data_IF_918515882065
#
_entry.id   IF_918515882065
#
_cell.length_a   1.000
_cell.length_b   1.000
_cell.length_c   1.000
_cell.angle_alpha   90.00
_cell.angle_beta   90.00
_cell.angle_gamma   90.00
#
_symmetry.space_group_name_H-M   'P 1'
#
loop_
_entity.id
_entity.type
_entity.pdbx_description
1 polymer ?
#
# COMPACT_ATOMS: atom_id res chain seq x y z
N UNK A 1 -6.01 13.85 -17.23
CA UNK A 1 -5.64 15.07 -15.61
C UNK A 1 -6.61 16.33 -15.62
N UNK A 2 -7.02 16.94 -14.99
CA UNK A 2 -7.88 17.90 -14.57
C UNK A 2 -7.23 18.52 -13.30
N UNK A 3 -7.14 20.02 -14.01
CA UNK A 3 -7.08 21.18 -12.90
C UNK A 3 -7.74 22.30 -12.59
N UNK A 4 -7.65 22.63 -11.46
CA UNK A 4 -8.74 23.92 -11.12
C UNK A 4 -10.05 23.79 -10.21
N UNK A 5 -10.21 24.02 -9.37
CA UNK A 5 -11.34 23.58 -8.18
C UNK A 5 -12.80 23.73 -8.93
N UNK A 6 -13.02 24.56 -10.08
CA UNK A 6 -14.01 24.36 -10.54
C UNK A 6 -14.31 23.84 -11.53
N UNK A 7 -12.95 23.22 -12.10
CA UNK A 7 -13.20 21.77 -13.46
C UNK A 7 -12.84 20.81 -13.06
N UNK A 8 -12.84 20.68 -11.79
CA UNK A 8 -12.49 19.35 -11.12
C UNK A 8 -13.98 19.08 -10.36
N UNK A 9 -14.54 20.20 -10.00
CA UNK A 9 -16.26 19.72 -9.50
C UNK A 9 -16.57 19.67 -10.43
N UNK A 10 -16.85 20.27 -11.51
CA UNK A 10 -17.37 20.05 -13.02
C UNK A 10 -17.39 18.36 -13.79
N UNK A 11 -15.97 18.28 -13.60
CA UNK A 11 -15.73 17.04 -14.32
C UNK A 11 -16.05 15.81 -13.66
N UNK A 12 -15.91 15.63 -11.98
CA UNK A 12 -16.47 14.77 -10.63
C UNK A 12 -18.12 15.32 -10.84
N UNK A 13 -18.91 15.88 -10.87
CA UNK A 13 -20.50 16.03 -11.20
C UNK A 13 -20.82 15.58 -12.86
N UNK A 14 -20.17 15.74 -13.30
CA UNK A 14 -20.31 14.54 -15.02
C UNK A 14 -20.59 13.23 -14.55
N UNK A 15 -19.24 12.87 -13.49
CA UNK A 15 -19.64 11.19 -13.33
C UNK A 15 -20.35 10.80 -12.32
N UNK A 16 -20.98 11.59 -11.04
CA UNK A 16 -21.80 11.65 -10.10
C UNK A 16 -22.62 13.30 -9.79
N UNK A 17 -23.81 12.98 -10.32
CA UNK A 17 -24.60 14.07 -10.11
C UNK A 17 -24.45 14.96 -8.38
N UNK A 18 -23.97 14.06 -7.90
CA UNK A 18 -24.47 14.51 -6.30
C UNK A 18 -22.91 14.43 -5.25
N UNK A 19 -21.63 14.41 -6.50
CA UNK A 19 -20.93 15.08 -5.88
C UNK A 19 -20.10 16.46 -5.40
N UNK A 20 -19.99 16.62 -4.63
CA UNK A 20 -20.28 18.02 -4.04
C UNK A 20 -18.73 17.84 -2.57
N UNK A 21 -17.83 17.24 -3.19
CA UNK A 21 -16.26 17.49 -2.35
C UNK A 21 -15.19 19.14 -2.17
N UNK A 22 -15.02 19.60 -1.27
CA UNK A 22 -14.61 20.92 -1.49
C UNK A 22 -12.72 20.29 -1.36
N UNK A 23 -11.80 21.39 -1.21
CA UNK A 23 -10.53 21.92 -1.50
C UNK A 23 -9.93 20.82 -2.73
N UNK A 24 -10.88 20.38 -3.38
CA UNK A 24 -10.32 19.35 -5.09
C UNK A 24 -9.63 20.35 -5.46
N UNK A 25 -8.38 19.91 -6.10
CA UNK A 25 -7.78 21.18 -6.81
C UNK A 25 -7.85 20.25 -8.13
N UNK A 26 -7.13 18.74 -8.45
CA UNK A 26 -7.18 18.62 -9.17
C UNK A 26 -7.72 16.86 -8.94
N UNK A 27 -7.98 16.51 -10.34
CA UNK A 27 -8.40 14.65 -11.00
C UNK A 27 -7.68 14.06 -11.56
N UNK A 28 -6.69 12.84 -10.98
CA UNK A 28 -6.19 12.32 -12.19
C UNK A 28 -7.42 11.42 -11.97
N UNK A 29 -8.19 10.95 -13.82
CA UNK A 29 -8.81 9.69 -13.67
C UNK A 29 -8.26 8.58 -14.90
N UNK A 30 -7.71 7.72 -13.71
CA UNK A 30 -7.24 6.38 -14.82
C UNK A 30 -8.49 5.90 -15.72
N UNK A 31 -8.45 5.94 -16.62
CA UNK A 31 -10.14 5.43 -17.69
C UNK A 31 -10.29 3.38 -17.06
N UNK A 32 -8.78 3.06 -17.32
CA UNK A 32 -8.61 1.71 -18.00
C UNK A 32 -8.41 1.30 -15.95
N UNK A 33 -8.66 2.26 -14.95
CA UNK A 33 -7.85 1.60 -13.55
C UNK A 33 -9.30 1.00 -13.36
N UNK A 34 -9.10 0.46 -12.08
CA UNK A 34 -10.18 -0.83 -11.46
C UNK A 34 -9.52 -1.28 -9.99
N UNK A 35 -10.17 -2.37 -9.55
CA UNK A 35 -9.61 -3.28 -9.00
C UNK A 35 -10.02 -4.54 -8.71
N UNK A 36 -9.51 -5.40 -7.94
CA UNK A 36 -9.79 -7.02 -8.19
C UNK A 36 -9.86 -7.21 -6.80
N UNK A 37 -10.11 -8.28 -6.89
CA UNK A 37 -10.29 -9.08 -5.45
C UNK A 37 -9.04 -9.71 -4.97
N UNK A 38 -8.39 -9.26 -4.03
CA UNK A 38 -6.89 -9.45 -3.74
C UNK A 38 -6.97 -11.20 -3.39
N UNK A 39 -7.70 -11.45 -2.39
CA UNK A 39 -7.58 -13.39 -2.55
C UNK A 39 -7.89 -13.88 -3.33
N UNK A 40 -8.78 -13.97 -4.54
CA UNK A 40 -8.80 -14.61 -5.89
C UNK A 40 -7.61 -14.25 -6.88
N UNK A 41 -7.29 -13.21 -6.55
CA UNK A 41 -5.88 -12.64 -7.52
C UNK A 41 -4.59 -13.47 -7.30
N UNK A 42 -4.47 -13.58 -6.00
CA UNK A 42 -3.40 -14.36 -5.62
C UNK A 42 -3.36 -15.53 -5.38
N UNK A 43 -4.55 -16.74 -5.39
CA UNK A 43 -4.94 -17.89 -5.46
C UNK A 43 -4.75 -18.03 -6.66
N UNK A 44 -5.62 -17.06 -8.01
CA UNK A 44 -4.91 -17.09 -9.62
C UNK A 44 -3.83 -17.35 -10.00
N UNK A 45 -2.43 -16.20 -9.23
CA UNK A 45 -1.66 -16.38 -9.36
C UNK A 45 -1.00 -17.73 -9.22
N UNK A 46 -0.79 -17.71 -7.72
CA UNK A 46 -0.41 -19.29 -7.60
C UNK A 46 -0.64 -20.47 -8.02
N UNK A 47 -1.86 -20.74 -8.68
CA UNK A 47 -2.50 -22.03 -9.62
C UNK A 47 -1.76 -21.77 -10.48
N UNK A 48 -1.47 -20.24 -11.35
CA UNK A 48 -0.91 -20.49 -12.88
C UNK A 48 0.69 -20.50 -12.19
N UNK A 49 1.48 -19.79 -11.24
CA UNK A 49 2.35 -20.40 -10.74
C UNK A 49 3.05 -22.16 -11.07
N UNK A 50 1.92 -22.56 -10.34
CA UNK A 50 2.27 -24.00 -9.87
C UNK A 50 2.15 -24.77 -11.37
N UNK A 51 1.02 -24.64 -12.24
CA UNK A 51 0.85 -25.16 -13.62
C UNK A 51 2.30 -24.83 -14.47
N UNK A 52 3.04 -23.85 -14.39
CA UNK A 52 4.27 -23.81 -14.99
C UNK A 52 5.70 -24.67 -14.26
N UNK A 53 5.17 -25.39 -13.28
CA UNK A 53 6.26 -26.06 -12.49
C UNK A 53 7.02 -25.21 -11.54
N UNK A 54 6.53 -23.90 -11.01
CA UNK A 54 6.75 -23.39 -9.69
C UNK A 54 6.55 -24.47 -8.49
N UNK A 55 6.96 -24.53 -7.38
CA UNK A 55 6.45 -25.64 -6.33
C UNK A 55 6.62 -24.89 -5.07
N UNK A 56 5.22 -24.75 -5.29
CA UNK A 56 4.61 -23.57 -3.56
C UNK A 56 5.07 -24.40 -2.33
N UNK A 57 5.73 -24.09 -1.28
CA UNK A 57 5.73 -25.03 -0.12
C UNK A 57 4.52 -24.10 0.75
N UNK A 58 3.68 -24.33 1.66
CA UNK A 58 3.33 -23.76 2.58
C UNK A 58 3.22 -24.56 3.98
N UNK A 59 2.90 -23.74 4.86
CA UNK A 59 3.39 -24.06 6.60
C UNK A 59 4.83 -24.00 6.67
N UNK A 60 5.29 -23.21 5.66
CA UNK A 60 6.78 -23.47 5.94
C UNK A 60 7.54 -22.15 6.71
N UNK A 61 8.47 -21.45 7.48
CA UNK A 61 8.62 -20.21 7.94
C UNK A 61 10.08 -20.23 7.60
N UNK A 62 10.30 -19.68 7.03
CA UNK A 62 12.12 -19.15 6.84
C UNK A 62 12.47 -18.21 8.30
N UNK A 63 13.57 -18.40 8.35
CA UNK A 63 13.91 -18.60 9.87
C UNK A 63 15.24 -17.65 9.80
N UNK A 64 16.07 -17.81 8.63
CA UNK A 64 17.58 -17.07 7.92
C UNK A 64 17.77 -17.63 7.05
N UNK A 65 19.23 -17.33 6.15
CA UNK A 65 19.48 -17.58 5.02
C UNK A 65 21.10 -18.35 5.76
N UNK A 66 22.14 -18.95 4.91
CA UNK A 66 23.07 -19.83 4.80
C UNK A 66 23.75 -19.41 3.93
N UNK A 67 25.25 -19.01 4.36
CA UNK A 67 26.06 -18.10 3.91
C UNK A 67 27.35 -18.99 2.84
N UNK A 68 27.80 -18.91 1.59
CA UNK A 68 29.20 -19.70 1.53
C UNK A 68 30.17 -19.32 2.48
N UNK A 69 30.88 -19.79 2.50
CA UNK A 69 32.32 -19.76 3.63
C UNK A 69 32.91 -18.32 3.71
N UNK A 70 33.08 -17.49 1.76
CA UNK A 70 34.27 -16.35 2.42
C UNK A 70 33.44 -15.67 1.23
N UNK A 71 32.19 -15.92 1.43
CA UNK A 71 31.26 -15.18 -0.02
C UNK A 71 30.04 -14.30 1.30
N UNK A 72 29.93 -12.95 0.46
CA UNK A 72 28.25 -12.37 0.48
C UNK A 72 27.57 -13.02 -0.28
N UNK A 73 27.56 -14.22 -0.65
CA UNK A 73 26.45 -15.11 -1.74
C UNK A 73 25.13 -15.92 -0.40
N UNK A 74 24.28 -16.15 -0.73
CA UNK A 74 23.53 -16.89 -0.33
C UNK A 74 23.18 -18.11 -0.49
N UNK A 75 23.43 -19.04 -0.17
CA UNK A 75 23.59 -20.32 -0.48
C UNK A 75 22.48 -21.40 -0.03
N UNK A 76 21.44 -20.86 0.02
CA UNK A 76 20.49 -21.46 0.88
C UNK A 76 19.31 -21.01 1.88
N UNK A 77 18.74 -21.26 1.79
CA UNK A 77 17.22 -20.66 2.64
C UNK A 77 17.27 -21.56 4.15
N UNK A 78 17.16 -21.16 5.01
CA UNK A 78 17.26 -21.99 6.04
C UNK A 78 15.75 -21.69 6.47
N UNK A 79 14.70 -23.16 7.13
CA UNK A 79 13.65 -22.46 7.16
C UNK A 79 13.26 -23.55 8.76
N UNK A 80 11.95 -23.53 9.01
CA UNK A 80 11.28 -24.13 10.44
C UNK A 80 11.13 -25.72 9.83
N UNK A 81 11.33 -26.70 8.58
CA UNK A 81 11.56 -27.65 8.00
C UNK A 81 12.57 -28.42 7.30
N UNK A 82 13.88 -27.70 7.57
CA UNK A 82 15.24 -27.60 7.24
C UNK A 82 15.89 -26.59 5.68
N UNK A 83 16.76 -26.94 5.50
CA UNK A 83 17.58 -25.74 4.58
C UNK A 83 16.74 -26.35 3.09
N UNK A 84 16.65 -25.69 2.19
CA UNK A 84 16.69 -25.22 0.68
C UNK A 84 17.79 -24.78 0.33
N UNK A 85 19.14 -25.85 -0.35
CA UNK A 85 20.07 -24.78 -1.06
C UNK A 85 19.62 -24.71 -2.23
N UNK A 86 19.99 -22.69 -2.62
CA UNK A 86 19.42 -22.26 -3.62
C UNK A 86 20.67 -21.51 -4.67
N UNK A 87 20.49 -21.57 -5.63
CA UNK A 87 21.70 -20.15 -6.36
C UNK A 87 21.59 -18.87 -6.35
N UNK A 88 19.80 -18.59 -6.29
CA UNK A 88 19.03 -17.51 -6.63
C UNK A 88 18.21 -17.24 -5.55
N UNK A 89 18.32 -16.16 -4.37
CA UNK A 89 17.15 -15.82 -3.77
C UNK A 89 16.14 -14.36 -4.24
N UNK A 90 15.01 -14.69 -4.16
CA UNK A 90 14.09 -13.35 -4.67
C UNK A 90 13.05 -13.10 -2.61
N UNK A 91 12.91 -11.98 -2.28
CA UNK A 91 12.85 -11.86 -1.38
C UNK A 91 11.13 -10.82 -1.60
N UNK A 92 10.17 -11.33 -1.42
CA UNK A 92 9.19 -10.37 -1.81
C UNK A 92 8.33 -10.86 -0.69
N UNK A 93 8.08 -10.22 0.44
CA UNK A 93 7.54 -10.92 1.71
C UNK A 93 6.43 -9.71 2.37
N UNK A 94 5.94 -8.72 1.79
CA UNK A 94 5.24 -7.78 2.63
C UNK A 94 5.92 -7.09 3.65
N UNK A 95 4.72 -6.77 4.40
CA UNK A 95 5.38 -6.18 5.94
C UNK A 95 6.53 -6.93 6.94
N UNK A 96 6.56 -8.43 5.92
CA UNK A 96 7.86 -8.60 6.85
C UNK A 96 9.14 -8.65 6.83
N UNK A 97 9.26 -7.15 5.43
CA UNK A 97 10.49 -6.97 4.87
C UNK A 97 12.03 -6.72 5.67
N UNK A 98 11.16 -6.31 6.82
CA UNK A 98 12.08 -5.93 8.17
C UNK A 98 12.87 -7.26 8.55
N UNK A 99 11.89 -8.07 8.71
CA UNK A 99 12.98 -9.00 9.57
C UNK A 99 13.72 -9.77 8.50
N UNK A 100 13.54 -9.84 7.27
CA UNK A 100 14.26 -10.47 6.13
C UNK A 100 15.45 -9.85 5.95
N UNK A 101 15.55 -8.50 6.29
CA UNK A 101 16.34 -7.38 5.71
C UNK A 101 18.14 -7.74 6.91
N UNK A 102 16.93 -7.59 7.92
CA UNK A 102 17.63 -7.88 9.70
C UNK A 102 18.57 -9.48 9.34
N UNK A 103 18.05 -10.24 8.49
CA UNK A 103 18.30 -11.86 8.78
C UNK A 103 19.46 -11.13 7.31
N UNK A 104 19.61 -10.97 6.35
CA UNK A 104 20.41 -10.69 5.75
C UNK A 104 21.52 -9.38 5.92
N UNK A 105 21.49 -9.19 7.59
CA UNK A 105 22.44 -8.25 7.96
C UNK A 105 22.39 -7.11 7.53
N UNK A 106 21.62 -6.53 6.61
CA UNK A 106 21.57 -5.07 5.68
C UNK A 106 21.02 -3.84 6.46
N UNK A 107 21.59 -2.64 6.41
CA UNK A 107 21.66 -1.80 7.30
C UNK A 107 20.35 -1.09 7.77
N UNK A 108 19.83 -1.14 8.95
CA UNK A 108 18.79 -0.54 9.58
C UNK A 108 17.95 0.65 9.45
N UNK A 109 19.52 1.54 9.24
CA UNK A 109 19.67 3.20 9.06
C UNK A 109 20.47 3.36 8.05
N UNK A 110 20.04 4.35 6.99
CA UNK A 110 20.60 4.56 5.68
C UNK A 110 20.93 6.04 5.94
N UNK A 111 21.91 6.37 5.11
CA UNK A 111 21.94 8.04 4.78
C UNK A 111 20.93 8.55 3.66
N UNK A 112 20.31 9.02 3.54
CA UNK A 112 19.05 9.80 2.71
C UNK A 112 19.99 11.21 2.06
N UNK A 113 20.16 11.60 0.85
CA UNK A 113 20.23 12.83 0.06
C UNK A 113 18.77 13.40 -0.35
N UNK A 114 18.92 14.67 0.59
CA UNK A 114 17.27 14.95 0.26
C UNK A 114 17.16 15.81 -0.99
N UNK A 115 16.09 16.77 -1.43
CA UNK A 115 15.66 17.49 -3.16
C UNK A 115 16.81 18.92 -2.64
N UNK A 116 16.80 18.97 -1.63
CA UNK A 116 18.03 20.26 -1.59
C UNK A 116 19.15 19.77 -0.91
N UNK A 117 19.81 19.09 -1.44
CA UNK A 117 20.82 17.85 -1.64
C UNK A 117 21.39 17.91 -0.31
N UNK A 118 20.82 17.93 0.97
CA UNK A 118 21.19 17.55 2.16
C UNK A 118 21.83 16.38 2.68
N UNK A 119 22.44 15.99 3.67
CA UNK A 119 22.21 14.18 3.89
C UNK A 119 22.01 14.48 5.00
N UNK A 120 20.98 13.35 5.79
CA UNK A 120 20.05 13.22 6.50
C UNK A 120 20.53 11.87 6.70
N UNK A 121 21.63 11.54 8.17
CA UNK A 121 22.00 10.31 8.63
C UNK A 121 21.32 9.53 9.36
N UNK A 122 21.56 8.25 10.10
CA UNK A 122 20.55 7.65 10.39
C UNK A 122 19.43 7.69 10.49
N UNK A 123 18.58 7.68 9.55
CA UNK A 123 17.79 7.64 8.71
C UNK A 123 16.99 6.29 8.65
N UNK A 124 15.67 5.71 9.55
CA UNK A 124 15.37 4.40 9.50
C UNK A 124 14.99 3.93 8.38
N UNK A 125 15.15 2.78 7.74
CA UNK A 125 15.36 2.31 5.96
C UNK A 125 13.77 2.06 6.36
N UNK A 126 12.61 1.43 7.26
CA UNK A 126 11.67 0.73 7.46
C UNK A 126 10.52 1.77 8.75
N UNK A 127 9.91 2.34 7.65
CA UNK A 127 8.57 2.55 8.69
C UNK A 127 6.99 1.98 8.54
N UNK A 128 6.76 1.81 9.72
CA UNK A 128 5.51 0.76 9.55
C UNK A 128 4.01 2.12 9.62
N UNK A 129 3.30 1.67 9.13
CA UNK A 129 1.67 2.50 9.05
C UNK A 129 0.35 1.38 9.10
N UNK A 130 -0.23 1.58 10.03
CA UNK A 130 -1.47 1.00 10.32
C UNK A 130 -2.33 1.35 9.41
N UNK A 131 -2.84 0.68 8.29
CA UNK A 131 -4.46 1.18 7.14
C UNK A 131 -5.49 0.38 7.58
N UNK A 132 -6.05 1.80 8.02
CA UNK A 132 -7.31 1.50 8.61
C UNK A 132 -8.46 1.56 7.41
N UNK A 133 -9.56 0.48 7.25
CA UNK A 133 -10.59 0.20 6.19
C UNK A 133 -11.91 -0.12 6.95
N UNK A 134 -12.54 -0.19 6.27
CA UNK A 134 -14.22 -0.06 6.81
C UNK A 134 -15.36 -0.76 5.30
N UNK A 135 -16.36 -0.93 5.77
CA UNK A 135 -17.59 -1.12 4.76
C UNK A 135 -18.75 -0.60 5.26
N UNK A 136 -19.59 -0.03 4.41
CA UNK A 136 -20.96 0.47 4.41
C UNK A 136 -21.83 -0.83 3.74
N UNK A 137 -22.66 -0.91 4.64
CA UNK A 137 -23.66 -1.90 4.10
C UNK A 137 -24.43 -1.66 3.49
N UNK A 138 -24.49 -1.35 2.21
CA UNK A 138 -25.31 -0.77 1.27
C UNK A 138 -24.90 -1.67 0.07
N UNK A 139 -26.03 -1.66 -0.87
CA UNK A 139 -25.74 -2.71 -2.25
C UNK A 139 -24.89 -1.63 -2.92
N UNK A 140 -23.93 -3.03 -3.40
CA UNK A 140 -22.58 -1.79 -4.40
C UNK A 140 -22.82 -1.15 -5.42
N UNK A 141 -24.13 -1.50 -5.72
CA UNK A 141 -24.48 -1.10 -6.66
C UNK A 141 -24.92 0.69 -6.98
N UNK A 142 -25.50 1.12 -5.03
CA UNK A 142 -25.16 2.48 -4.96
C UNK A 142 -23.73 3.02 -5.51
N UNK A 143 -22.50 2.88 -5.61
CA UNK A 143 -21.89 3.58 -6.09
C UNK A 143 -21.42 3.66 -7.40
N UNK A 144 -22.07 3.25 -8.30
CA UNK A 144 -22.64 3.01 -9.39
C UNK A 144 -22.35 4.34 -10.06
N UNK A 145 -21.48 4.93 -11.28
CA UNK A 145 -21.88 6.46 -11.87
C UNK A 145 -23.06 6.62 -12.59
N UNK A 146 -23.48 7.63 -12.55
CA UNK A 146 -24.82 8.21 -13.58
C UNK A 146 -24.92 7.88 -14.95
N UNK A 147 -23.66 6.99 -15.92
CA UNK A 147 -23.80 6.07 -16.99
C UNK A 147 -23.87 4.74 -16.62
N UNK A 148 -24.91 4.45 -15.40
CA UNK A 148 -24.57 3.16 -14.42
C UNK A 148 -23.26 1.95 -14.99
N UNK A 149 -21.71 2.76 -14.73
CA UNK A 149 -20.68 1.60 -14.78
C UNK A 149 -20.44 1.51 -13.61
N UNK A 150 -19.77 0.53 -13.13
CA UNK A 150 -18.58 0.56 -11.68
C UNK A 150 -17.28 1.90 -12.31
N UNK A 151 -17.60 2.98 -11.01
CA UNK A 151 -16.21 3.35 -10.58
C UNK A 151 -14.91 2.14 -10.82
N UNK A 152 -13.76 3.12 -11.04
CA UNK A 152 -12.68 2.60 -10.38
C UNK A 152 -12.71 3.01 -8.91
N UNK A 153 -11.65 2.95 -8.41
CA UNK A 153 -11.51 3.27 -6.91
C UNK A 153 -11.14 5.14 -6.80
N UNK A 154 -11.94 4.98 -5.88
CA UNK A 154 -11.80 7.03 -5.94
C UNK A 154 -11.03 7.20 -4.65
N UNK A 155 -9.94 8.11 -4.56
CA UNK A 155 -9.18 8.53 -3.73
C UNK A 155 -9.24 9.92 -3.56
N UNK A 156 -9.48 10.19 -2.64
CA UNK A 156 -9.84 12.37 -2.20
C UNK A 156 -9.13 12.01 -1.08
N UNK A 157 -8.31 13.23 -1.31
CA UNK A 157 -7.20 13.64 -0.72
C UNK A 157 -7.63 15.50 -0.56
N UNK A 158 -7.89 16.07 0.90
CA UNK A 158 -8.54 17.57 0.79
C UNK A 158 -8.11 18.36 2.11
N UNK A 159 -7.25 18.87 1.81
CA UNK A 159 -7.38 20.42 2.91
C UNK A 159 -8.71 20.94 3.44
N UNK A 160 -9.74 21.03 3.19
CA UNK A 160 -10.90 21.55 3.75
C UNK A 160 -11.28 20.60 4.87
N UNK A 161 -11.84 21.80 5.56
CA UNK A 161 -12.34 21.11 7.02
C UNK A 161 -13.17 20.27 6.69
N UNK A 162 -13.06 18.86 7.74
CA UNK A 162 -13.86 17.90 7.83
C UNK A 162 -14.68 17.80 9.05
N UNK A 163 -16.30 18.06 8.88
CA UNK A 163 -17.26 18.13 9.94
C UNK A 163 -18.27 16.89 10.22
N UNK A 164 -18.59 16.78 11.42
CA UNK A 164 -19.32 15.20 11.34
C UNK A 164 -20.49 15.04 10.65
N UNK A 165 -21.03 14.23 9.98
CA UNK A 165 -21.85 14.19 9.01
C UNK A 165 -23.40 13.75 10.27
N UNK A 166 -22.85 13.66 11.25
CA UNK A 166 -23.87 13.60 12.27
C UNK A 166 -24.20 14.57 13.50
N UNK A 167 -23.47 15.24 14.03
CA UNK A 167 -24.03 16.53 14.95
C UNK A 167 -23.10 17.96 14.00
N UNK A 168 -22.55 17.95 13.08
CA UNK A 168 -22.23 19.00 12.22
C UNK A 168 -20.37 19.23 13.39
N UNK A 169 -19.96 18.64 14.35
CA UNK A 169 -19.06 19.08 15.04
C UNK A 169 -18.06 18.97 13.99
N UNK A 170 -16.90 19.60 13.97
CA UNK A 170 -15.30 19.81 13.37
C UNK A 170 -14.77 18.28 14.34
N UNK A 171 -14.66 17.71 13.16
CA UNK A 171 -13.70 16.29 12.78
C UNK A 171 -11.62 16.62 12.72
N UNK A 172 -11.42 17.36 11.47
CA UNK A 172 -10.08 18.07 11.63
C UNK A 172 -10.41 19.08 10.68
N UNK A 173 -9.60 20.49 11.18
CA UNK A 173 -8.55 20.91 10.24
C UNK A 173 -7.62 20.52 9.28
N UNK A 174 -6.79 19.67 9.79
CA UNK A 174 -5.98 18.87 9.07
C UNK A 174 -6.16 18.39 7.92
N UNK A 175 -5.00 18.42 6.64
CA UNK A 175 -5.25 17.34 5.48
C UNK A 175 -5.87 16.08 5.81
N UNK A 176 -6.97 15.60 4.80
CA UNK A 176 -7.18 14.39 5.45
C UNK A 176 -7.44 13.01 3.86
N UNK A 177 -7.66 12.56 4.13
CA UNK A 177 -7.80 11.39 3.15
C UNK A 177 -8.45 9.89 3.41
N UNK A 178 -9.39 9.93 2.31
CA UNK A 178 -9.85 8.47 1.93
C UNK A 178 -9.61 7.71 0.77
N UNK A 179 -9.96 6.63 0.66
CA UNK A 179 -9.99 5.70 -0.67
C UNK A 179 -11.40 5.01 -0.19
N UNK A 180 -12.43 4.92 -1.30
CA UNK A 180 -13.50 3.82 -1.42
C UNK A 180 -14.09 2.99 -2.80
N UNK A 181 -14.66 2.18 -2.38
CA UNK A 181 -15.14 1.58 -3.99
C UNK A 181 -16.44 0.55 -3.48
N UNK A 182 -17.15 0.27 -4.83
CA UNK A 182 -17.94 -1.01 -4.79
C UNK A 182 -17.28 -1.96 -4.37
N UNK A 183 -18.02 -2.75 -3.33
CA UNK A 183 -17.64 -4.45 -2.95
C UNK A 183 -18.53 -5.77 -2.83
N UNK A 184 -18.28 -6.34 -4.17
CA UNK A 184 -19.43 -7.58 -4.15
C UNK A 184 -19.15 -8.43 -3.20
N UNK A 185 -17.76 -8.38 -2.62
CA UNK A 185 -16.97 -9.52 -1.91
C UNK A 185 -17.55 -9.48 -0.32
N UNK A 186 -17.91 -7.93 -0.02
CA UNK A 186 -17.94 -7.29 1.23
C UNK A 186 -19.27 -7.09 1.55
N UNK A 187 -20.16 -6.95 0.24
CA UNK A 187 -21.80 -7.14 -0.04
C UNK A 187 -21.93 -4.98 0.23
N UNK A 188 -20.98 -4.29 0.34
CA UNK A 188 -20.98 -2.39 0.28
C UNK A 188 -20.51 -2.01 -0.62
N UNK A 189 -20.18 -0.56 0.06
CA UNK A 189 -18.89 0.19 -0.30
C UNK A 189 -17.84 -0.12 0.75
N UNK A 190 -16.42 -0.52 0.20
CA UNK A 190 -15.24 -0.62 0.98
C UNK A 190 -14.51 0.35 0.89
N UNK A 191 -13.49 0.94 1.40
CA UNK A 191 -12.50 1.84 1.80
C UNK A 191 -12.20 2.17 3.07
N UNK A 192 -10.82 2.67 2.96
CA UNK A 192 -10.08 3.34 3.95
C UNK A 192 -9.97 4.75 4.22
N UNK A 193 -9.53 5.01 5.57
CA UNK A 193 -9.00 6.42 5.47
C UNK A 193 -7.61 6.49 6.85
N UNK A 194 -7.01 7.61 6.64
CA UNK A 194 -6.20 8.58 7.08
C UNK A 194 -5.22 7.29 7.94
N UNK A 195 -4.17 7.04 7.18
CA UNK A 195 -3.36 5.78 8.04
C UNK A 195 -2.39 6.69 9.09
N UNK A 196 -1.78 6.31 10.03
CA UNK A 196 -1.47 6.85 10.81
C UNK A 196 0.03 5.82 11.05
N UNK A 197 1.28 6.95 11.32
CA UNK A 197 2.64 6.34 11.58
C UNK A 197 2.71 5.73 12.75
N UNK A 198 3.20 4.05 12.98
CA UNK A 198 2.98 3.69 13.79
C UNK A 198 4.69 4.47 15.22
N UNK A 199 4.42 4.82 15.82
CA UNK A 199 5.31 5.72 16.76
C UNK A 199 6.13 5.01 17.41
N UNK A 200 6.75 3.64 17.11
CA UNK A 200 7.51 2.65 18.25
C UNK A 200 8.58 2.52 17.09
N UNK A 201 9.69 1.98 18.14
CA UNK A 201 11.01 1.72 17.46
C UNK A 201 10.61 0.24 16.57
N UNK A 202 10.82 0.45 15.29
CA UNK A 202 10.42 -0.57 14.08
C UNK A 202 10.81 -1.86 14.31
N UNK A 203 11.73 -2.30 15.06
CA UNK A 203 12.48 -3.50 15.92
C UNK A 203 10.82 -3.89 16.92
N UNK A 204 10.36 -3.33 17.58
CA UNK A 204 8.91 -3.41 18.02
C UNK A 204 8.12 -3.45 17.77
N UNK A 205 7.62 -3.39 16.86
CA UNK A 205 6.57 -3.45 15.98
C UNK A 205 6.02 -4.89 15.89
N UNK A 206 5.39 -5.35 16.02
CA UNK A 206 4.49 -6.99 15.74
C UNK A 206 3.98 -6.56 14.34
N UNK A 207 4.77 -7.69 13.99
CA UNK A 207 3.96 -7.83 12.55
C UNK A 207 3.28 -9.49 12.68
N UNK A 208 3.19 -10.33 13.21
CA UNK A 208 2.29 -11.28 13.64
C UNK A 208 1.95 -11.14 14.63
N UNK A 209 0.21 -11.33 15.08
CA UNK A 209 -0.35 -11.51 14.56
C UNK A 209 -0.85 -10.11 13.44
N UNK A 210 -1.01 -9.88 12.33
CA UNK A 210 -1.86 -8.62 11.72
C UNK A 210 -3.06 -8.32 11.01
N UNK A 211 -3.79 -7.26 11.00
CA UNK A 211 -5.09 -6.99 10.04
C UNK A 211 -5.64 -7.30 11.42
N UNK A 212 -6.62 -8.18 10.76
CA UNK A 212 -8.05 -8.78 11.57
C UNK A 212 -7.38 -9.56 13.15
N UNK A 213 -6.60 -10.53 12.65
CA UNK A 213 -6.09 -11.37 13.71
C UNK A 213 -5.42 -10.55 15.13
N UNK A 214 -5.28 -9.48 14.39
CA UNK A 214 -3.99 -8.26 15.84
C UNK A 214 -5.07 -7.44 16.61
N UNK A 215 -5.25 -8.07 17.86
CA UNK A 215 -6.17 -6.99 18.95
C UNK A 215 -5.28 -5.42 18.76
N UNK A 216 -3.91 -5.35 18.53
CA UNK A 216 -3.66 -3.66 18.27
C UNK A 216 -3.68 -2.59 17.07
N UNK A 217 -4.64 -3.88 15.86
CA UNK A 217 -4.63 -3.18 14.86
C UNK A 217 -6.32 -3.32 14.07
N UNK A 218 -7.06 -3.08 15.33
CA UNK A 218 -8.40 -2.86 14.70
C UNK A 218 -8.53 -1.54 14.95
N UNK A 219 -9.71 -1.30 13.51
CA UNK A 219 -10.43 0.13 13.32
C UNK A 219 -11.69 0.15 14.57
N UNK A 220 -11.81 1.15 15.02
CA UNK A 220 -12.61 1.22 16.19
C UNK A 220 -13.92 2.47 15.87
N UNK A 221 -14.96 3.44 16.77
CA UNK A 221 -15.43 3.77 16.39
C UNK A 221 -15.50 5.50 15.66
N UNK A 222 -13.96 5.79 15.66
CA UNK A 222 -13.63 6.78 15.30
C UNK A 222 -13.23 7.14 13.69
N UNK A 223 -12.65 5.60 13.44
CA UNK A 223 -12.62 5.31 12.40
C UNK A 223 -13.59 5.35 11.19
N UNK A 224 -15.28 5.12 12.09
CA UNK A 224 -16.24 4.85 11.56
C UNK A 224 -16.64 6.20 10.90
N UNK A 225 -16.84 6.95 12.75
CA UNK A 225 -17.50 8.50 11.87
C UNK A 225 -16.58 9.39 11.10
N UNK A 226 -15.18 9.39 11.30
CA UNK A 226 -13.99 9.81 10.54
C UNK A 226 -14.41 9.38 9.25
N UNK A 227 -14.24 8.09 8.90
CA UNK A 227 -14.87 7.95 7.64
C UNK A 227 -15.93 7.95 6.61
N UNK A 228 -16.47 7.53 7.11
CA UNK A 228 -18.32 7.87 7.23
C UNK A 228 -18.74 9.82 6.95
N UNK A 229 -17.99 10.33 7.74
CA UNK A 229 -18.07 11.73 7.04
C UNK A 229 -17.56 12.42 5.94
N UNK A 230 -16.57 11.43 5.93
CA UNK A 230 -15.75 11.96 4.92
C UNK A 230 -16.55 11.30 3.48
N UNK A 231 -16.85 10.52 3.61
CA UNK A 231 -17.60 10.15 2.34
C UNK A 231 -19.09 10.41 2.35
N UNK A 232 -19.78 10.90 3.68
CA UNK A 232 -20.80 12.27 3.45
C UNK A 232 -20.27 13.74 2.21
N UNK A 233 -19.03 14.08 2.70
CA UNK A 233 -18.42 14.88 2.51
C UNK A 233 -17.90 15.05 0.83
N UNK A 234 -17.50 13.82 0.34
CA UNK A 234 -17.41 13.70 -1.22
C UNK A 234 -18.99 14.23 -2.26
N UNK A 235 -19.89 12.70 -0.87
CA UNK A 235 -20.87 12.65 -2.10
C UNK A 235 -22.21 12.69 -1.36
N UNK A 236 -23.39 13.11 -1.78
CA UNK A 236 -24.59 13.78 -1.13
C UNK A 236 -25.19 12.39 -0.56
N UNK A 237 -25.02 10.89 -1.66
CA UNK A 237 -26.08 9.62 -1.46
C UNK A 237 -25.07 9.39 0.03
N UNK A 238 -23.47 9.44 0.87
CA UNK A 238 -23.60 8.98 1.65
C UNK A 238 -24.26 9.55 2.84
N UNK A 239 -24.81 10.73 2.64
CA UNK A 239 -25.39 11.75 3.83
C UNK A 239 -26.00 10.24 5.01
N UNK A 240 -25.87 10.41 6.19
CA UNK A 240 -26.35 9.82 7.24
C UNK A 240 -26.35 8.06 7.29
N UNK A 241 -25.54 7.84 6.83
CA UNK A 241 -24.97 6.35 6.51
C UNK A 241 -24.01 5.36 7.12
N UNK A 242 -23.76 6.32 8.27
CA UNK A 242 -23.27 5.91 9.06
C UNK A 242 -24.01 5.04 10.12
N UNK A 243 -25.05 4.77 10.11
CA UNK A 243 -26.04 3.88 10.84
C UNK A 243 -25.92 2.22 10.06
N UNK A 244 -25.57 2.37 9.00
CA UNK A 244 -25.30 0.74 8.38
C UNK A 244 -23.59 0.57 7.96
N UNK A 245 -22.68 0.90 8.80
CA UNK A 245 -21.21 0.56 8.85
C UNK A 245 -21.57 -0.38 9.69
N UNK A 246 -20.39 -1.24 8.67
CA UNK A 246 -20.22 -2.55 8.85
C UNK A 246 -18.87 -2.47 9.80
N UNK A 247 -18.56 -3.06 10.87
CA UNK A 247 -17.25 -3.53 11.40
C UNK A 247 -16.55 -4.31 10.32
N UNK A 248 -15.61 -3.29 9.22
CA UNK A 248 -14.79 -4.24 8.51
C UNK A 248 -13.73 -5.57 8.84
N UNK A 249 -13.66 -6.63 8.38
CA UNK A 249 -12.57 -7.32 8.84
C UNK A 249 -11.05 -6.67 8.06
N UNK A 250 -11.26 -5.48 7.89
CA UNK A 250 -10.34 -4.91 7.08
C UNK A 250 -9.38 -3.89 8.01
N UNK A 251 -7.77 -4.04 8.40
CA UNK A 251 -7.12 -3.17 8.41
C UNK A 251 -5.95 -3.83 8.54
N UNK A 252 -4.62 -3.16 8.30
CA UNK A 252 -3.17 -3.47 7.92
C UNK A 252 -2.43 -3.21 8.38
N UNK A 253 -0.95 -3.72 8.35
CA UNK A 253 0.12 -3.09 8.72
C UNK A 253 0.92 -3.04 6.98
N UNK A 254 1.32 -1.83 6.84
CA UNK A 254 2.20 -2.03 5.98
C UNK A 254 3.63 -1.05 6.32
N UNK A 255 4.63 -1.36 5.41
CA UNK A 255 5.91 -1.71 6.04
C UNK A 255 6.55 -0.80 4.94
N UNK A 256 6.77 0.65 5.22
CA UNK A 256 7.11 1.51 4.06
C UNK A 256 8.77 1.80 4.10
N UNK A 257 9.55 2.02 3.00
CA UNK A 257 10.66 2.85 2.64
C UNK A 257 10.83 4.42 2.61
N UNK A 258 11.73 4.95 3.09
CA UNK A 258 11.79 6.40 3.71
C UNK A 258 11.08 7.61 2.73
N UNK A 259 10.94 7.39 1.40
CA UNK A 259 10.43 8.02 0.01
C UNK A 259 9.09 6.81 -0.16
N UNK A 260 8.75 6.08 0.53
CA UNK A 260 7.08 5.39 0.12
C UNK A 260 6.89 4.48 -0.92
N UNK A 261 7.89 4.62 -1.47
CA UNK A 261 8.54 4.04 -3.08
C UNK A 261 9.00 2.57 -2.96
N UNK A 262 8.39 1.75 -3.68
CA UNK A 262 9.55 0.23 -3.47
C UNK A 262 10.89 0.22 -3.56
N UNK A 263 11.35 -0.71 -3.18
CA UNK A 263 12.92 -1.09 -3.61
C UNK A 263 13.21 -2.44 -4.47
N UNK A 264 13.36 -2.57 -5.76
CA UNK A 264 13.68 -3.47 -6.50
C UNK A 264 15.27 -3.67 -6.54
N UNK A 265 15.89 -4.05 -5.80
CA UNK A 265 17.30 -4.57 -6.25
C UNK A 265 18.13 -5.73 -5.42
N UNK A 266 19.35 -5.69 -6.33
CA UNK A 266 19.74 -6.53 -5.91
C UNK A 266 21.04 -6.76 -4.84
N UNK A 267 20.97 -7.34 -3.72
CA UNK A 267 21.69 -7.41 -2.37
C UNK A 267 22.24 -9.14 -2.26
N UNK A 268 23.59 -8.55 -1.57
CA UNK A 268 24.40 -9.87 -1.04
C UNK A 268 24.54 -10.45 -2.42
N UNK A 269 24.81 -10.01 -3.50
CA UNK A 269 25.77 -10.73 -4.82
C UNK A 269 24.70 -11.66 -5.78
N UNK A 270 23.76 -12.14 -5.28
CA UNK A 270 22.66 -13.62 -5.55
C UNK A 270 21.20 -13.23 -4.64
N UNK A 271 20.92 -11.90 -4.06
CA UNK A 271 19.65 -12.00 -3.40
C UNK A 271 18.69 -10.69 -4.32
N UNK A 272 17.59 -10.96 -4.51
CA UNK A 272 16.95 -9.60 -5.44
C UNK A 272 15.96 -9.08 -4.47
N UNK A 273 15.44 -8.19 -3.96
CA UNK A 273 14.74 -7.95 -2.93
C UNK A 273 13.83 -6.84 -4.01
N UNK A 274 12.25 -7.22 -3.81
CA UNK A 274 11.34 -6.62 -3.93
C UNK A 274 10.25 -6.46 -2.49
N UNK A 275 10.58 -4.78 -2.53
CA UNK A 275 10.02 -4.65 -1.01
C UNK A 275 9.19 -3.65 -1.45
N UNK A 276 8.10 -3.65 -1.32
CA UNK A 276 6.53 -2.94 -1.05
C UNK A 276 5.59 -3.31 -0.10
N UNK A 277 5.02 -2.86 0.41
CA UNK A 277 4.12 -3.74 1.36
C UNK A 277 2.37 -2.98 1.43
N UNK A 278 2.39 -2.11 0.21
CA UNK A 278 1.10 -1.58 0.24
C UNK A 278 0.76 -1.31 -1.61
N UNK A 279 2.01 -1.52 -2.45
CA UNK A 279 1.54 -1.61 -4.12
C UNK A 279 1.93 -2.75 -4.71
N UNK A 280 1.99 -3.70 -3.55
CA UNK A 280 2.67 -4.91 -5.05
C UNK A 280 1.47 -5.79 -5.53
N UNK A 281 -0.09 -5.69 -5.33
CA UNK A 281 -0.59 -6.06 -6.10
C UNK A 281 -1.08 -5.06 -7.53
N UNK A 282 -1.03 -3.95 -7.19
CA UNK A 282 -1.08 -2.89 -7.88
C UNK A 282 0.14 -2.85 -8.97
N UNK A 283 1.02 -3.47 -8.83
CA UNK A 283 2.44 -4.15 -9.01
C UNK A 283 3.03 -5.11 -10.14
N UNK A 284 1.78 -5.93 -10.42
CA UNK A 284 1.61 -7.37 -10.91
C UNK A 284 2.88 -7.81 -12.33
N UNK A 285 3.02 -6.77 -13.20
CA UNK A 285 4.30 -6.16 -14.00
C UNK A 285 5.72 -6.62 -13.60
N UNK A 286 5.71 -5.96 -12.11
CA UNK A 286 7.11 -6.09 -11.67
C UNK A 286 7.54 -7.40 -11.77
N UNK A 287 6.98 -8.49 -11.41
CA UNK A 287 7.57 -9.85 -11.46
C UNK A 287 8.03 -10.12 -13.09
N UNK A 288 7.83 -9.79 -13.99
CA UNK A 288 8.14 -9.75 -15.24
C UNK A 288 9.73 -9.19 -15.15
N UNK A 289 9.85 -7.78 -14.99
CA UNK A 289 10.65 -6.90 -15.23
C UNK A 289 11.90 -7.39 -14.78
N UNK A 290 11.55 -7.74 -13.58
CA UNK A 290 12.38 -8.54 -12.17
C UNK A 290 13.13 -9.52 -12.52
N UNK A 291 12.36 -10.37 -13.42
CA UNK A 291 13.25 -12.19 -13.95
C UNK A 291 13.91 -11.40 -15.34
N UNK A 292 13.26 -10.66 -16.14
CA UNK A 292 14.29 -10.12 -16.79
C UNK A 292 15.46 -9.59 -16.32
N UNK A 293 15.55 -8.85 -15.29
CA UNK A 293 16.68 -8.26 -14.68
C UNK A 293 17.69 -9.59 -14.42
N UNK A 294 17.07 -10.43 -13.39
CA UNK A 294 17.64 -11.50 -13.23
C UNK A 294 18.09 -12.37 -13.98
N UNK A 295 17.66 -13.01 -15.16
CA UNK A 295 17.80 -13.78 -16.23
C UNK A 295 19.03 -13.58 -17.43
N UNK A 296 18.57 -12.09 -17.79
CA UNK A 296 19.28 -11.54 -18.53
C UNK A 296 20.32 -10.96 -18.22
N UNK A 297 20.63 -10.32 -16.90
CA UNK A 297 21.52 -9.36 -16.44
C UNK A 297 21.40 -8.65 -16.74
N UNK A 298 20.11 -7.44 -16.81
CA UNK A 298 20.24 -6.35 -18.05
C UNK A 298 19.63 -5.81 -17.18
N UNK A 299 19.93 -4.42 -16.76
CA UNK A 299 18.71 -3.12 -15.76
C UNK A 299 18.18 -2.80 -16.89
N UNK A 300 16.77 -2.73 -16.06
CA UNK A 300 15.78 -2.97 -16.96
C UNK A 300 14.93 -1.20 -16.54
N UNK A 301 14.89 -0.11 -17.68
CA UNK A 301 14.42 1.22 -17.70
C UNK A 301 13.31 1.50 -16.25
N UNK A 302 12.49 1.03 -16.71
CA UNK A 302 11.52 1.09 -15.41
C UNK A 302 11.31 0.69 -14.24
N UNK A 303 12.62 -0.22 -13.77
CA UNK A 303 12.71 -0.34 -12.19
C UNK A 303 13.73 0.33 -11.94
N UNK A 304 15.02 1.34 -12.47
CA UNK A 304 15.94 2.08 -12.41
C UNK A 304 15.50 3.09 -11.14
N UNK A 305 14.11 3.84 -11.49
CA UNK A 305 13.99 4.72 -10.36
C UNK A 305 13.18 4.21 -9.11
N UNK A 306 13.72 2.78 -8.82
CA UNK A 306 13.24 2.29 -7.43
C UNK A 306 14.78 1.17 -7.34
N UNK A 307 15.64 1.53 -7.74
CA UNK A 307 17.05 1.34 -7.36
C UNK A 307 17.27 1.67 -5.67
N UNK A 308 18.26 0.71 -4.61
CA UNK A 308 18.44 1.14 -3.31
C UNK A 308 19.10 2.83 -3.73
N UNK A 309 19.90 2.63 -4.57
CA UNK A 309 21.22 3.52 -4.48
C UNK A 309 20.50 4.98 -4.71
N UNK A 310 19.51 5.57 -5.19
CA UNK A 310 18.55 6.35 -4.92
C UNK A 310 18.68 7.42 -4.01
N UNK A 311 18.68 6.87 -3.09
CA UNK A 311 18.78 7.31 -1.35
C UNK A 311 20.12 8.15 -1.25
N UNK A 312 21.61 7.80 -1.74
CA UNK A 312 22.60 8.38 -1.76
C UNK A 312 22.83 9.20 -2.87
N UNK A 313 22.58 9.03 -4.07
CA UNK A 313 22.14 10.08 -5.02
C UNK A 313 21.31 11.24 -5.04
N UNK A 314 20.29 11.69 -4.05
CA UNK A 314 19.46 12.25 -3.95
C UNK A 314 18.33 12.43 -4.79
N UNK A 315 17.87 10.87 -5.65
CA UNK A 315 16.48 10.45 -6.74
C UNK A 315 16.17 9.97 -6.27
N UNK A 316 15.00 10.99 -4.59
CA UNK A 316 13.91 10.07 -4.55
C UNK A 316 12.45 10.46 -4.83
N UNK A 317 11.86 9.87 -5.17
CA UNK A 317 10.08 10.15 -5.73
C UNK A 317 9.54 11.52 -5.01
N UNK A 318 9.42 12.30 -5.84
CA UNK A 318 9.08 13.03 -5.36
C UNK A 318 7.09 12.82 -4.47
N UNK A 319 6.71 13.21 -3.39
CA UNK A 319 6.00 13.17 -2.27
C UNK A 319 5.25 14.33 -2.58
N UNK A 320 3.49 13.86 -2.56
CA UNK A 320 2.81 15.13 -2.68
C UNK A 320 3.18 15.93 -1.27
N UNK A 321 1.96 17.06 -1.25
CA UNK A 321 1.90 17.87 0.03
C UNK A 321 0.92 17.10 1.23
N UNK A 322 0.07 15.31 0.38
CA UNK A 322 -0.50 14.72 1.99
C UNK A 322 0.67 14.15 2.30
N UNK A 323 -0.26 13.97 3.83
CA UNK A 323 1.11 13.30 5.14
C UNK A 323 1.23 11.98 4.56
N UNK A 324 -0.09 11.02 3.78
CA UNK A 324 0.03 9.68 3.69
C UNK A 324 0.90 8.93 2.92
N UNK A 325 1.42 8.14 3.39
CA UNK A 325 2.49 7.08 2.47
C UNK A 325 1.58 6.91 1.28
N UNK A 326 0.77 6.92 0.71
CA UNK A 326 0.55 6.57 -0.80
C UNK A 326 0.29 8.07 -1.79
N UNK A 327 -0.22 8.89 -1.05
CA UNK A 327 -0.11 9.62 -1.59
C UNK A 327 1.06 11.00 -2.91
#
# INVERSE_FOLDING_TARGET
FIEGKEDCMKYMKNIFYDWQAKGITSVLHEKRGGYANNTASIYGLANKAESVGVRIITGTEVTGFKRGSNSKAVTGVVTSKGTIDCEQVIVGVGPWIRNFWNMLELPKKISIKDEKGETHKDYPMWIYWFLTEGCLGVDPNFQKTDDGKMPPVIHVDSDAHLFSDVDGSLITDQMWGIYYKPDFNFNGVQGGATPYKINKPVDDVKVDPYGVDSEDHQTGDEFAHMWCSALAHCQKRFKGKIKVYKKGPSGGLGCFTPDSFPVFDRFCENVYIIADSNHGYKMIGIGKLVAEEILENKETQLLKPFKFNRYEKGQLHPTSNSPFPWS
#
